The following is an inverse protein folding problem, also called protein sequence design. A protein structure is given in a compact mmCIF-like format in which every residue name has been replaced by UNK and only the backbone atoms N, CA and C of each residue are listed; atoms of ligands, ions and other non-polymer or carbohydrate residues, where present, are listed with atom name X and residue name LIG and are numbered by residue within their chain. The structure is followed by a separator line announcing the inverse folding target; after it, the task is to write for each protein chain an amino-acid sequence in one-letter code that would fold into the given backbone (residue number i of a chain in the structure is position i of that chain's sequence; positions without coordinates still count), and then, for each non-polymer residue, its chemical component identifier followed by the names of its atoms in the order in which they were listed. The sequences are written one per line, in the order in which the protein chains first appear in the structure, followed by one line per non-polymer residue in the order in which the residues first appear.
data_IF_939091525383
#
_entry.id   IF_939091525383
#
_cell.length_a   1.000
_cell.length_b   1.000
_cell.length_c   1.000
_cell.angle_alpha   90.00
_cell.angle_beta   90.00
_cell.angle_gamma   90.00
#
_symmetry.space_group_name_H-M   'P 1'
#
loop_
_entity.id
_entity.type
_entity.pdbx_description
1 polymer ?
#
# COMPACT_ATOMS: atom_id res chain seq x y z
N UNK A 1 11.87 11.62 16.70
CA UNK A 1 11.88 11.46 18.17
C UNK A 1 13.39 11.37 18.28
N UNK A 2 14.10 11.73 19.08
CA UNK A 2 15.39 11.57 19.55
C UNK A 2 16.03 10.14 20.01
N UNK A 3 17.05 9.81 19.87
CA UNK A 3 17.25 8.30 19.96
C UNK A 3 17.40 8.16 21.63
N UNK A 4 17.08 8.99 22.53
CA UNK A 4 16.74 8.43 24.03
C UNK A 4 15.70 8.29 24.20
N UNK A 5 14.77 9.23 23.79
CA UNK A 5 12.84 9.38 23.91
C UNK A 5 12.50 7.33 23.06
N UNK A 6 13.16 7.02 21.97
CA UNK A 6 12.67 5.74 21.49
C UNK A 6 13.51 4.83 22.57
N UNK A 7 14.54 4.88 22.95
CA UNK A 7 15.10 4.24 23.75
C UNK A 7 14.40 3.58 25.46
N UNK A 8 14.02 5.32 25.73
CA UNK A 8 12.84 4.63 26.92
C UNK A 8 11.54 4.35 26.54
N UNK A 9 10.87 4.22 25.46
CA UNK A 9 9.95 3.64 24.65
C UNK A 9 10.27 2.17 24.78
N UNK A 10 10.88 2.14 24.12
CA UNK A 10 10.94 0.27 23.75
C UNK A 10 11.70 -0.50 25.38
N UNK A 11 11.79 0.52 26.59
CA UNK A 11 11.89 -0.27 27.23
C UNK A 11 11.07 -0.20 28.76
N UNK A 12 10.17 0.31 28.26
CA UNK A 12 9.40 0.81 29.18
C UNK A 12 8.66 -0.06 29.28
N UNK A 13 7.81 -1.12 30.50
CA UNK A 13 7.25 -2.16 30.23
C UNK A 13 5.67 -2.01 30.62
N UNK A 14 4.92 -0.63 30.99
CA UNK A 14 3.65 -0.07 30.81
C UNK A 14 3.29 -0.04 29.82
N UNK A 15 4.39 0.88 28.65
CA UNK A 15 3.66 0.59 26.98
C UNK A 15 3.76 -0.25 26.84
N UNK A 16 5.17 -0.97 26.56
CA UNK A 16 4.95 -2.04 25.93
C UNK A 16 3.92 -3.25 26.08
N UNK A 17 3.34 -3.35 27.89
CA UNK A 17 1.98 -4.00 28.16
C UNK A 17 0.73 -3.27 27.15
N UNK A 18 0.61 -1.87 27.41
CA UNK A 18 -0.58 -1.19 26.55
C UNK A 18 -0.27 -1.44 24.91
N UNK A 19 0.77 -1.47 24.48
CA UNK A 19 1.06 -1.59 23.09
C UNK A 19 0.48 -3.39 22.83
N UNK A 20 0.92 -4.11 23.20
CA UNK A 20 0.57 -5.74 23.26
C UNK A 20 -1.05 -5.99 23.27
N UNK A 21 -1.69 -4.91 24.58
CA UNK A 21 -3.06 -5.14 24.72
C UNK A 21 -3.77 -4.73 23.57
N UNK A 22 -2.85 -3.41 22.98
CA UNK A 22 -4.03 -2.36 21.66
C UNK A 22 -3.69 -3.80 20.35
N UNK A 23 -2.69 -3.89 20.57
CA UNK A 23 -2.47 -5.02 18.97
C UNK A 23 -3.33 -6.19 18.95
N UNK A 24 -3.72 -7.17 20.07
CA UNK A 24 -4.59 -8.00 20.30
C UNK A 24 -6.00 -7.42 20.35
N UNK A 25 -6.27 -6.21 21.10
CA UNK A 25 -7.69 -6.07 20.92
C UNK A 25 -8.07 -5.43 19.51
N UNK A 26 -7.24 -4.37 18.65
CA UNK A 26 -7.55 -4.04 17.62
C UNK A 26 -7.85 -4.95 16.41
N UNK A 27 -6.97 -6.05 16.10
CA UNK A 27 -7.08 -7.34 15.29
C UNK A 27 -8.25 -8.23 15.61
N UNK A 28 -8.93 -8.22 17.29
CA UNK A 28 -10.01 -8.80 17.54
C UNK A 28 -11.30 -7.95 16.77
N UNK A 29 -11.14 -6.42 17.13
CA UNK A 29 -12.27 -5.64 16.65
C UNK A 29 -11.86 -5.98 15.35
N UNK A 30 -11.34 -6.01 14.28
CA UNK A 30 -11.06 -5.68 13.39
C UNK A 30 -11.11 -3.96 13.06
N UNK A 31 -10.01 -3.33 14.07
CA UNK A 31 -10.08 -1.70 13.71
C UNK A 31 -8.86 -1.87 13.10
N UNK A 32 -9.24 -1.22 11.82
CA UNK A 32 -7.83 -1.18 10.54
C UNK A 32 -6.81 0.09 11.04
N UNK A 33 -7.42 1.09 11.94
CA UNK A 33 -6.73 1.95 11.67
C UNK A 33 -6.09 2.25 13.07
N UNK A 34 -6.61 1.76 14.35
CA UNK A 34 -5.75 1.30 15.64
C UNK A 34 -4.58 0.01 15.59
N UNK A 35 -4.82 -0.80 14.56
CA UNK A 35 -4.26 -1.91 13.77
C UNK A 35 -2.96 -1.37 13.28
N UNK A 36 -2.71 -0.32 12.57
CA UNK A 36 -2.01 0.70 11.54
C UNK A 36 -1.27 1.34 12.88
N UNK A 37 -2.20 1.86 13.35
CA UNK A 37 -1.26 3.25 14.83
C UNK A 37 -0.03 2.09 15.62
N UNK A 38 -1.01 0.49 15.84
CA UNK A 38 0.02 -0.20 16.43
C UNK A 38 1.40 -0.67 15.79
N UNK A 39 0.76 -1.29 14.69
CA UNK A 39 1.89 -0.88 13.65
C UNK A 39 3.10 -0.68 13.38
N UNK A 40 3.38 0.94 13.50
CA UNK A 40 3.58 1.65 12.84
C UNK A 40 4.52 2.78 14.03
N UNK A 41 3.89 2.13 15.33
CA UNK A 41 4.29 2.36 16.45
C UNK A 41 5.77 1.10 16.91
N UNK A 42 5.32 -0.53 16.61
CA UNK A 42 5.87 -1.46 16.67
C UNK A 42 6.89 -1.17 15.83
N UNK A 43 7.09 -0.78 14.14
CA UNK A 43 8.34 -0.47 13.44
C UNK A 43 9.26 0.74 13.89
N UNK A 44 8.88 1.67 14.22
CA UNK A 44 9.52 2.59 15.35
C UNK A 44 10.65 2.02 15.86
N UNK A 45 9.78 1.21 16.95
CA UNK A 45 10.57 1.23 18.13
C UNK A 45 11.03 -0.14 17.76
N UNK A 46 11.64 -1.25 16.85
CA UNK A 46 12.06 -2.09 16.19
C UNK A 46 11.58 -3.19 17.25
N UNK A 47 10.58 -3.81 17.41
CA UNK A 47 9.96 -4.23 18.22
C UNK A 47 9.66 -6.14 17.80
N UNK A 48 9.33 -7.07 18.39
CA UNK A 48 9.62 -8.22 17.61
C UNK A 48 8.95 -8.28 16.16
N UNK A 49 9.79 -9.06 15.47
CA UNK A 49 9.19 -9.67 14.04
C UNK A 49 7.97 -9.87 14.16
N UNK A 50 8.05 -11.40 14.66
CA UNK A 50 6.78 -12.11 14.51
C UNK A 50 5.57 -11.46 14.85
N UNK A 51 5.32 -10.82 16.15
CA UNK A 51 4.18 -10.04 16.04
C UNK A 51 3.94 -8.86 14.95
N UNK A 52 4.98 -8.27 14.17
CA UNK A 52 4.64 -7.05 13.75
C UNK A 52 3.96 -8.07 12.15
N UNK A 53 4.77 -9.41 12.13
CA UNK A 53 4.39 -10.02 11.02
C UNK A 53 2.57 -10.50 11.22
N UNK A 54 2.32 -10.94 12.32
CA UNK A 54 1.04 -11.32 12.39
C UNK A 54 0.03 -9.82 12.29
N UNK A 55 0.49 -8.96 12.93
CA UNK A 55 -0.36 -8.12 12.58
C UNK A 55 -0.96 -7.34 10.99
N UNK A 56 0.59 -7.47 10.80
CA UNK A 56 0.49 -7.41 9.17
C UNK A 56 -0.36 -7.80 8.58
N UNK A 57 -0.45 -9.65 8.90
CA UNK A 57 -1.34 -10.51 7.93
C UNK A 57 -2.72 -10.38 8.82
N UNK A 58 -2.85 -9.86 9.83
CA UNK A 58 -4.13 -9.46 9.89
C UNK A 58 -5.08 -8.26 9.06
N UNK A 59 -3.82 -6.87 9.39
CA UNK A 59 -4.21 -6.20 8.49
C UNK A 59 -4.68 -6.17 6.88
N UNK A 60 -4.04 -7.25 6.36
CA UNK A 60 -4.23 -7.73 4.84
C UNK A 60 -5.56 -8.36 5.07
N UNK A 61 -5.75 -9.35 5.46
CA UNK A 61 -7.28 -10.06 5.62
C UNK A 61 -8.38 -9.60 6.20
N UNK A 62 -8.07 -8.16 6.91
CA UNK A 62 -9.25 -7.64 6.99
C UNK A 62 -9.63 -6.40 5.68
N UNK A 63 -8.45 -6.14 5.07
CA UNK A 63 -8.80 -4.58 3.94
C UNK A 63 -8.93 -6.02 2.86
N UNK A 64 -8.68 -6.85 2.82
CA UNK A 64 -8.99 -7.72 1.30
C UNK A 64 -10.46 -8.05 1.72
N UNK A 65 -11.39 -8.84 3.34
CA UNK A 65 -12.55 -8.73 3.25
C UNK A 65 -13.16 -7.71 3.29
N UNK A 66 -12.99 -6.63 3.04
CA UNK A 66 -13.68 -4.88 3.38
C UNK A 66 -14.10 -4.44 1.88
N UNK A 67 -12.47 -4.66 1.38
CA UNK A 67 -12.64 -4.14 -0.42
C UNK A 67 -13.66 -5.48 -1.21
N UNK A 68 -13.78 -6.19 -0.74
CA UNK A 68 -14.50 -7.02 -1.31
C UNK A 68 -16.27 -6.49 -1.09
N UNK A 69 -16.15 -6.82 0.29
CA UNK A 69 -17.82 -5.81 0.20
C UNK A 69 -18.07 -4.42 -0.46
N UNK A 70 -17.26 -4.17 -0.65
CA UNK A 70 -17.48 -3.00 -1.19
C UNK A 70 -17.34 -2.95 -2.83
N UNK A 71 -16.59 -3.56 -3.40
CA UNK A 71 -16.68 -4.26 -4.92
C UNK A 71 -18.08 -4.92 -4.95
N UNK A 72 -18.65 -5.90 -4.02
CA UNK A 72 -20.13 -6.56 -4.19
C UNK A 72 -21.18 -5.65 -4.15
N UNK A 73 -20.99 -4.31 -3.20
CA UNK A 73 -22.37 -3.38 -3.52
C UNK A 73 -22.29 -2.17 -4.65
N UNK A 74 -21.06 -2.44 -5.91
CA UNK A 74 -20.49 -1.75 -6.96
C UNK A 74 -19.96 -0.58 -6.39
N UNK A 75 -19.64 -0.51 -5.33
CA UNK A 75 -18.81 0.98 -4.78
C UNK A 75 -17.19 0.60 -4.99
N UNK A 76 -16.95 2.24 -5.26
CA UNK A 76 -15.41 2.56 -5.22
C UNK A 76 -14.39 2.92 -4.27
N UNK A 77 -13.34 2.55 -3.90
CA UNK A 77 -12.43 2.90 -2.42
C UNK A 77 -12.18 4.46 -2.71
N UNK A 78 -12.70 5.26 -1.89
CA UNK A 78 -12.50 6.81 -1.97
C UNK A 78 -10.93 7.04 -0.73
N UNK A 79 -10.33 7.78 -1.00
CA UNK A 79 -8.90 7.53 -0.06
C UNK A 79 -8.57 8.34 0.81
N UNK A 80 -10.28 7.86 1.77
CA UNK A 80 -10.85 8.76 3.47
C UNK A 80 -10.98 7.72 4.48
N UNK A 81 -10.79 7.98 5.22
CA UNK A 81 -10.86 6.96 6.40
C UNK A 81 -10.37 5.32 6.23
N UNK A 82 -11.23 3.98 6.56
CA UNK A 82 -10.88 3.07 6.80
C UNK A 82 -10.72 2.56 5.09
N UNK A 83 -10.96 2.98 4.04
CA UNK A 83 -10.95 2.71 2.79
C UNK A 83 -9.97 3.34 2.53
N UNK A 84 -9.28 4.61 3.04
CA UNK A 84 -7.20 4.70 2.69
C UNK A 84 -6.63 3.34 3.37
N UNK A 85 -7.00 3.13 3.82
CA UNK A 85 -6.19 2.15 5.21
C UNK A 85 -6.45 0.56 4.37
N UNK A 86 -7.69 0.40 3.37
CA UNK A 86 -7.31 -0.61 2.83
C UNK A 86 -6.47 -0.71 1.64
N UNK A 87 -6.56 0.63 1.00
CA UNK A 87 -5.85 0.58 -0.44
C UNK A 87 -4.32 0.63 0.00
N UNK A 88 -3.72 1.41 1.30
CA UNK A 88 -2.82 1.03 1.88
C UNK A 88 -2.24 -0.05 1.85
N UNK A 89 -2.92 -1.53 2.66
CA UNK A 89 -2.68 -2.48 3.07
C UNK A 89 -2.60 -3.80 1.29
N UNK A 90 -3.45 -2.96 0.53
CA UNK A 90 -3.51 -3.55 -0.51
C UNK A 90 -2.26 -3.07 -1.84
N UNK A 91 -2.16 -1.78 -1.62
CA UNK A 91 -0.57 -1.42 -1.99
C UNK A 91 0.80 -1.65 -1.33
N UNK A 92 1.06 -1.75 -0.13
CA UNK A 92 2.02 -2.47 0.27
C UNK A 92 2.08 -3.84 0.22
N UNK A 93 1.16 -4.60 -0.40
CA UNK A 93 1.53 -5.83 -0.36
C UNK A 93 2.00 -6.35 -1.69
N UNK A 94 1.42 -5.19 -2.95
CA UNK A 94 1.96 -5.13 -3.80
C UNK A 94 3.16 -4.70 -4.37
N UNK A 95 3.72 -3.56 -3.57
CA UNK A 95 5.42 -3.70 -3.12
C UNK A 95 5.93 -4.63 -2.64
N UNK A 96 5.72 -4.91 -1.77
CA UNK A 96 6.03 -6.46 -1.19
C UNK A 96 6.66 -7.38 -2.14
N UNK A 97 5.66 -7.81 -2.66
CA UNK A 97 5.52 -8.53 -3.89
C UNK A 97 6.52 -8.16 -5.00
N UNK A 98 6.40 -6.92 -5.31
CA UNK A 98 7.90 -6.70 -6.46
C UNK A 98 9.39 -6.60 -5.81
N UNK A 99 9.04 -6.22 -4.61
CA UNK A 99 10.82 -6.58 -3.99
C UNK A 99 10.83 -8.42 -4.22
N UNK A 100 10.10 -8.91 -3.61
CA UNK A 100 10.42 -10.08 -4.03
C UNK A 100 10.83 -10.66 -5.51
N UNK A 101 10.63 -10.03 -6.58
CA UNK A 101 11.05 -10.35 -7.97
C UNK A 101 9.31 -11.07 -8.84
N UNK A 102 8.19 -10.75 -7.67
CA UNK A 102 7.05 -11.51 -8.55
C UNK A 102 6.47 -10.06 -9.08
N UNK A 103 7.03 -10.02 -10.08
CA UNK A 103 6.41 -8.70 -10.81
C UNK A 103 4.95 -8.84 -11.23
N UNK A 104 4.24 -10.26 -11.86
CA UNK A 104 3.13 -10.61 -12.48
C UNK A 104 2.15 -10.52 -10.92
N UNK A 105 2.29 -11.23 -9.67
CA UNK A 105 1.52 -10.91 -8.66
C UNK A 105 1.70 -9.46 -8.21
N UNK A 106 2.37 -8.62 -8.29
CA UNK A 106 2.61 -7.24 -7.96
C UNK A 106 1.79 -6.47 -9.27
N UNK A 107 1.46 -6.85 -10.24
CA UNK A 107 1.16 -6.13 -11.72
C UNK A 107 -0.30 -6.84 -11.25
N UNK A 108 -0.72 -7.60 -10.87
CA UNK A 108 -2.08 -8.06 -10.84
C UNK A 108 -3.05 -7.09 -9.68
N UNK A 109 -2.06 -7.04 -8.63
CA UNK A 109 -2.75 -6.16 -7.23
C UNK A 109 -2.89 -4.68 -7.64
N UNK A 110 -2.00 -4.09 -8.36
CA UNK A 110 -1.95 -2.91 -8.90
C UNK A 110 -2.90 -2.43 -9.89
N UNK A 111 -3.46 -3.76 -10.87
CA UNK A 111 -4.09 -3.21 -11.81
C UNK A 111 -5.84 -3.72 -10.99
N UNK A 112 -5.71 -4.50 -9.93
CA UNK A 112 -6.99 -4.40 -9.08
C UNK A 112 -7.19 -3.54 -8.78
N UNK A 113 -6.52 -2.99 -8.09
CA UNK A 113 -6.76 -1.79 -6.95
C UNK A 113 -6.79 -0.43 -7.82
N UNK A 114 -6.22 0.11 -9.28
CA UNK A 114 -6.36 0.88 -10.09
C UNK A 114 -7.65 1.02 -10.57
N UNK A 115 -8.55 -0.14 -10.85
CA UNK A 115 -9.92 -0.32 -11.20
C UNK A 115 -11.00 -0.19 -10.45
N UNK A 116 -10.72 0.03 -9.07
CA UNK A 116 -11.73 -0.12 -7.81
C UNK A 116 -11.55 1.19 -7.05
N UNK A 117 -10.34 1.78 -7.35
CA UNK A 117 -10.58 3.05 -6.54
C UNK A 117 -11.22 4.37 -7.62
N UNK A 118 -11.73 5.61 -6.53
CA UNK A 118 -12.08 7.05 -6.89
C UNK A 118 -10.93 7.74 -6.61
N UNK A 119 -10.19 7.60 -7.16
CA UNK A 119 -8.77 9.21 -7.25
C UNK A 119 -8.23 8.91 -8.10
N UNK A 120 -8.21 9.91 -9.22
CA UNK A 120 -7.38 9.86 -10.42
C UNK A 120 -5.91 10.44 -10.25
N UNK A 121 -5.43 10.95 -9.29
CA UNK A 121 -4.17 10.66 -9.31
C UNK A 121 -3.55 9.49 -8.85
N UNK A 122 -3.76 8.94 -8.11
CA UNK A 122 -3.37 7.39 -7.54
C UNK A 122 -3.87 6.46 -8.69
N UNK A 123 -4.85 6.38 -9.63
CA UNK A 123 -4.92 5.68 -10.39
C UNK A 123 -4.03 5.79 -11.75
N UNK A 124 -3.88 7.63 -11.95
CA UNK A 124 -2.43 7.54 -13.18
C UNK A 124 -1.29 6.57 -12.55
N UNK A 125 -0.62 7.02 -11.42
CA UNK A 125 0.18 6.16 -10.55
C UNK A 125 -0.29 4.56 -10.89
N UNK A 126 -0.52 4.48 -10.46
CA UNK A 126 -0.71 3.00 -10.12
C UNK A 126 -0.40 2.27 -11.62
N UNK A 127 -1.08 3.16 -12.68
CA UNK A 127 -0.61 2.66 -14.48
C UNK A 127 0.51 2.44 -14.31
N UNK A 128 1.43 4.37 -14.14
CA UNK A 128 2.89 3.97 -14.33
C UNK A 128 3.94 2.77 -13.84
N UNK A 129 2.95 1.93 -12.31
CA UNK A 129 3.91 1.38 -11.92
C UNK A 129 3.59 -0.28 -12.70
N UNK A 130 2.34 -0.47 -13.38
CA UNK A 130 1.61 -1.72 -13.83
C UNK A 130 2.83 -1.29 -15.43
N UNK A 131 3.10 0.05 -15.89
CA UNK A 131 4.37 0.05 -17.18
C UNK A 131 5.44 -0.99 -16.55
N UNK A 132 6.04 -0.34 -15.39
CA UNK A 132 7.82 -0.80 -15.17
C UNK A 132 7.75 -1.86 -14.99
N UNK A 133 6.35 -2.84 -14.25
CA UNK A 133 6.30 -4.47 -13.65
C UNK A 133 6.48 -4.56 -15.49
N UNK A 134 5.29 -4.42 -16.10
CA UNK A 134 5.75 -5.12 -17.36
C UNK A 134 7.00 -5.19 -18.23
N UNK A 135 7.60 -4.11 -17.92
CA UNK A 135 9.26 -4.31 -18.04
C UNK A 135 10.46 -5.01 -17.48
N UNK A 136 9.75 -5.65 -16.31
CA UNK A 136 10.15 -6.10 -15.56
C UNK A 136 11.53 -5.36 -14.94
N UNK A 137 11.35 -4.15 -14.51
CA UNK A 137 12.37 -3.26 -13.48
C UNK A 137 11.96 -3.05 -12.30
N UNK A 138 13.24 -3.55 -11.81
CA UNK A 138 13.62 -4.10 -10.60
C UNK A 138 12.80 -2.67 -9.22
N UNK A 139 12.58 -2.94 -8.31
CA UNK A 139 12.17 -2.12 -7.39
C UNK A 139 12.79 -0.71 -6.86
N UNK A 140 14.01 -1.69 -6.46
CA UNK A 140 14.98 -0.75 -6.23
C UNK A 140 15.86 0.37 -7.76
N UNK A 141 15.64 -0.21 -8.72
CA UNK A 141 16.14 0.77 -10.25
C UNK A 141 14.82 1.69 -10.08
N UNK A 142 13.80 1.23 -10.21
CA UNK A 142 12.95 2.56 -10.58
C UNK A 142 12.63 3.08 -9.19
N UNK A 143 12.61 2.93 -8.08
CA UNK A 143 12.87 4.36 -7.32
C UNK A 143 13.84 4.95 -7.36
N UNK A 144 15.44 4.70 -7.66
CA UNK A 144 15.96 5.53 -7.42
C UNK A 144 16.29 6.31 -8.85
N UNK A 145 15.83 5.46 -9.87
CA UNK A 145 15.72 6.49 -11.06
C UNK A 145 14.62 7.20 -12.01
N UNK A 146 13.24 6.99 -11.36
CA UNK A 146 12.04 7.68 -11.46
C UNK A 146 11.07 7.80 -11.01
N UNK A 147 11.51 7.98 -9.45
CA UNK A 147 10.74 8.12 -8.19
C UNK A 147 11.36 9.60 -8.04
N UNK A 148 10.57 10.68 -7.36
CA UNK A 148 10.82 12.40 -7.13
C UNK A 148 10.69 12.37 -5.50
N UNK A 149 11.50 11.92 -5.10
CA UNK A 149 11.96 11.80 -3.53
C UNK A 149 12.01 13.24 -3.04
N UNK A 150 12.51 14.21 -3.43
CA UNK A 150 12.43 15.89 -3.53
C UNK A 150 10.96 16.71 -3.37
N UNK A 151 10.29 15.82 -4.30
CA UNK A 151 8.83 16.72 -3.96
C UNK A 151 7.99 16.63 -2.92
N UNK A 152 7.45 17.26 -3.06
CA UNK A 152 6.28 17.62 -1.41
C UNK A 152 5.13 17.07 -1.84
N UNK A 153 4.61 16.70 -1.25
CA UNK A 153 3.01 15.81 -0.80
C UNK A 153 2.13 16.68 -0.21
N UNK A 154 1.51 17.19 -1.49
CA UNK A 154 0.90 18.48 -1.36
C UNK A 154 -0.46 17.75 -0.10
N UNK A 155 -0.86 16.60 -0.13
CA UNK A 155 -2.04 15.92 0.63
C UNK A 155 -1.42 14.79 1.03
N UNK A 156 -1.87 14.39 2.76
CA UNK A 156 -0.99 13.47 3.65
C UNK A 156 -1.74 12.24 3.60
N UNK A 157 -2.88 12.19 2.47
CA UNK A 157 -3.38 10.84 1.96
C UNK A 157 -2.86 10.51 1.27
N UNK A 158 -1.82 10.50 0.30
CA UNK A 158 -0.61 10.28 -1.10
C UNK A 158 0.63 9.99 -0.20
N UNK A 159 0.94 10.33 0.99
CA UNK A 159 2.29 9.75 1.82
C UNK A 159 2.29 8.59 2.02
N UNK A 160 1.30 7.20 1.36
CA UNK A 160 1.36 6.08 1.79
C UNK A 160 1.87 5.53 0.15
N UNK A 161 1.47 6.42 -0.76
CA UNK A 161 1.70 5.94 -2.17
C UNK A 161 3.10 6.37 -2.86
N UNK A 162 3.24 6.16 -3.78
CA UNK A 162 4.31 6.38 -5.01
C UNK A 162 3.44 7.22 -5.78
N UNK A 163 3.47 8.26 -6.07
CA UNK A 163 2.25 9.18 -6.66
C UNK A 163 3.37 10.04 -7.31
N UNK A 164 4.60 9.97 -7.32
CA UNK A 164 5.78 11.69 -7.66
C UNK A 164 6.56 11.08 -8.61
N UNK A 165 6.66 11.35 -9.55
CA UNK A 165 7.53 10.75 -10.64
C UNK A 165 8.60 12.23 -11.20
N UNK A 166 9.84 11.55 -11.98
CA UNK A 166 10.97 12.69 -12.27
C UNK A 166 10.23 13.16 -13.88
N UNK A 167 9.43 12.56 -14.54
CA UNK A 167 8.57 12.94 -15.44
C UNK A 167 7.55 13.03 -15.62
N UNK A 168 6.66 13.94 -16.71
CA UNK A 168 5.59 13.99 -16.76
C UNK A 168 4.66 12.68 -16.84
N UNK A 169 3.71 12.56 -16.01
CA UNK A 169 2.69 11.52 -15.91
C UNK A 169 1.55 11.57 -17.13
N UNK A 170 1.21 12.44 -17.48
CA UNK A 170 0.10 12.23 -18.56
C UNK A 170 0.88 11.70 -19.80
N UNK A 171 2.17 12.47 -20.40
CA UNK A 171 2.52 12.54 -21.47
C UNK A 171 3.56 10.78 -21.10
N UNK A 172 3.72 10.50 -20.06
CA UNK A 172 4.53 8.91 -20.18
C UNK A 172 3.64 8.05 -20.56
N UNK A 173 2.01 8.35 -19.70
CA UNK A 173 1.25 7.39 -19.86
C UNK A 173 -0.03 7.05 -21.36
N UNK A 174 0.46 8.31 -22.50
CA UNK A 174 0.41 8.61 -23.79
C UNK A 174 1.33 7.69 -24.16
N UNK A 175 2.16 7.89 -24.03
CA UNK A 175 3.59 7.32 -24.75
C UNK A 175 3.59 5.65 -24.99
N UNK A 176 2.88 5.25 -23.49
CA UNK A 176 2.78 3.64 -23.26
C UNK A 176 1.77 3.35 -22.88
N UNK A 177 0.66 3.78 -24.08
CA UNK A 177 -0.74 3.52 -24.16
C UNK A 177 -0.96 2.18 -24.54
N UNK A 178 -0.12 1.35 -25.31
CA UNK A 178 -0.35 -0.13 -25.86
C UNK A 178 -0.05 -0.76 -24.88
N UNK A 179 0.92 -0.83 -24.08
CA UNK A 179 1.66 -1.47 -22.99
C UNK A 179 0.03 -1.42 -22.09
N UNK A 180 -0.49 -0.69 -21.49
CA UNK A 180 -1.64 -0.86 -20.91
C UNK A 180 -3.04 -1.28 -21.47
N UNK A 181 -3.25 -1.01 -22.79
CA UNK A 181 -4.10 -1.78 -23.44
C UNK A 181 -3.89 -2.98 -23.37
N UNK A 182 -2.59 -3.62 -23.44
CA UNK A 182 -2.31 -5.24 -23.23
C UNK A 182 -2.22 -5.52 -21.84
N UNK A 183 -2.19 -5.12 -21.10
CA UNK A 183 -1.82 -5.51 -19.62
C UNK A 183 -3.40 -5.43 -19.31
N UNK A 184 -4.43 -4.87 -20.01
CA UNK A 184 -5.65 -4.62 -19.52
C UNK A 184 -6.66 -5.75 -20.33
N UNK A 185 -6.42 -5.89 -21.45
CA UNK A 185 -6.22 -6.98 -21.86
C UNK A 185 -6.44 -8.51 -21.32
N UNK A 186 -4.93 -8.74 -20.72
CA UNK A 186 -4.48 -9.98 -20.27
C UNK A 186 -5.19 -9.87 -18.63
N UNK A 187 -5.49 -8.73 -17.78
CA UNK A 187 -5.75 -8.95 -16.35
C UNK A 187 -7.42 -8.50 -16.04
N UNK A 188 -8.20 -8.11 -17.29
CA UNK A 188 -9.19 -8.00 -17.11
C UNK A 188 -10.13 -8.90 -16.42
N UNK A 189 -9.68 -10.40 -16.64
CA UNK A 189 -10.52 -11.67 -15.51
C UNK A 189 -10.37 -11.01 -14.19
N UNK A 190 -9.44 -10.46 -13.77
CA UNK A 190 -9.41 -10.30 -12.18
C UNK A 190 -10.45 -9.33 -11.53
N UNK A 191 -11.13 -8.74 -12.54
CA UNK A 191 -12.64 -7.94 -12.38
C UNK A 191 -13.90 -8.31 -12.27
N UNK A 192 -13.62 -9.64 -12.43
CA UNK A 192 -14.92 -10.57 -12.59
C UNK A 192 -15.81 -10.20 -14.09
N UNK A 193 -16.60 -11.43 -14.00
CA UNK A 193 -17.17 -11.46 -15.45
C UNK A 193 -18.33 -10.56 -15.36
#
# INVERSE_FOLDING_TARGET
MDKEALFQARTNPDFLKYLEETRVNSMKAGDIGLMYETLDSMLILDLDEENIHKLYEQILKTSFENVEKIIENNEKLKLEGDNLLYVRALFEHAVEKWSYDNFDGAKELFFVISNIIDDEILEKSLNILIIFLSSKIQIDDFYDTRVDLDSNIDDEKYGYFITNFRFDKQEFLNENKNILETEYKNLKHLLGN
#
